data_IF_483132937465
#
_entry.id   IF_483132937465
#
_cell.length_a   1.000
_cell.length_b   1.000
_cell.length_c   1.000
_cell.angle_alpha   90.00
_cell.angle_beta   90.00
_cell.angle_gamma   90.00
#
_symmetry.space_group_name_H-M   'P 1'
#
loop_
_entity.id
_entity.type
_entity.pdbx_description
1 polymer ?
#
# COMPACT_ATOMS: atom_id res chain seq x y z
N UNK A 1 24.46 -22.07 47.96
CA UNK A 1 23.85 -20.75 47.34
C UNK A 1 25.04 -20.63 46.61
N UNK A 2 24.60 -21.16 45.54
CA UNK A 2 25.50 -20.14 44.64
C UNK A 2 24.91 -19.45 44.02
N UNK A 3 24.88 -18.27 43.75
CA UNK A 3 24.58 -17.15 42.92
C UNK A 3 25.03 -17.14 41.72
N UNK A 4 23.99 -18.12 40.59
CA UNK A 4 24.65 -18.01 39.31
C UNK A 4 24.60 -16.73 38.53
N UNK A 5 25.94 -16.25 38.68
CA UNK A 5 26.11 -14.97 37.59
C UNK A 5 25.28 -14.75 36.71
N UNK A 6 24.66 -13.67 36.42
CA UNK A 6 23.70 -13.41 35.63
C UNK A 6 24.35 -12.83 34.29
N UNK A 7 24.70 -14.12 33.51
CA UNK A 7 24.99 -14.06 32.15
C UNK A 7 24.26 -12.87 31.64
N UNK A 8 25.05 -11.97 31.00
CA UNK A 8 24.43 -10.23 30.26
C UNK A 8 23.76 -11.31 29.01
N UNK A 9 22.68 -10.96 29.18
CA UNK A 9 22.12 -10.98 27.94
C UNK A 9 22.29 -10.10 26.90
N UNK A 10 23.07 -10.42 25.63
CA UNK A 10 23.52 -9.79 25.05
C UNK A 10 22.32 -9.19 23.59
N UNK A 11 21.97 -8.10 24.03
CA UNK A 11 21.00 -7.32 22.93
C UNK A 11 20.83 -7.50 21.53
N UNK A 12 19.97 -7.83 21.12
CA UNK A 12 20.00 -8.40 19.25
C UNK A 12 20.38 -6.77 18.39
N UNK A 13 20.13 -5.89 19.65
CA UNK A 13 21.19 -4.62 18.85
C UNK A 13 22.08 -4.38 18.01
N UNK A 14 22.62 -5.27 19.29
CA UNK A 14 24.56 -5.46 19.15
C UNK A 14 24.94 -6.50 18.68
N UNK A 15 24.42 -7.22 18.10
CA UNK A 15 24.66 -8.68 17.57
C UNK A 15 25.55 -7.88 16.19
N UNK A 16 26.82 -8.95 16.05
CA UNK A 16 27.88 -8.59 14.50
C UNK A 16 26.98 -9.27 13.46
N UNK A 17 26.87 -8.59 12.21
CA UNK A 17 26.36 -8.54 11.29
C UNK A 17 27.41 -9.25 10.07
N UNK A 18 27.67 -10.60 9.98
CA UNK A 18 28.90 -11.09 8.67
C UNK A 18 28.57 -10.21 7.98
N UNK A 19 30.09 -9.69 6.82
CA UNK A 19 30.34 -9.78 5.38
C UNK A 19 29.56 -11.04 4.72
N UNK A 20 28.28 -10.70 3.67
CA UNK A 20 27.82 -11.73 3.16
C UNK A 20 29.31 -12.36 2.39
N UNK A 21 28.77 -13.77 2.01
CA UNK A 21 29.79 -14.60 1.13
C UNK A 21 29.83 -14.07 -0.13
N UNK A 22 31.16 -14.09 -1.44
CA UNK A 22 31.00 -13.67 -2.61
C UNK A 22 30.27 -14.53 -3.50
N UNK A 23 29.67 -13.92 -4.19
CA UNK A 23 29.09 -14.36 -5.31
C UNK A 23 30.10 -14.60 -6.77
N UNK A 24 30.15 -15.57 -7.11
CA UNK A 24 30.58 -16.34 -8.30
C UNK A 24 30.13 -15.50 -9.34
N UNK A 25 31.19 -15.07 -10.27
CA UNK A 25 30.54 -13.49 -11.31
C UNK A 25 29.49 -12.54 -11.02
N UNK A 26 28.94 -12.46 -10.19
CA UNK A 26 28.80 -10.98 -9.11
C UNK A 26 30.11 -9.96 -9.12
N UNK A 27 30.08 -8.94 -10.40
CA UNK A 27 31.40 -8.03 -10.37
C UNK A 27 30.61 -6.71 -9.57
N UNK A 28 28.96 -6.65 -8.90
CA UNK A 28 28.70 -5.69 -8.93
C UNK A 28 27.86 -6.04 -8.02
N UNK A 29 27.26 -5.12 -6.51
CA UNK A 29 26.08 -5.77 -5.91
C UNK A 29 24.76 -5.04 -6.32
N UNK A 30 24.91 -3.96 -7.52
CA UNK A 30 24.24 -3.38 -8.43
C UNK A 30 23.16 -4.57 -9.36
N UNK A 31 23.84 -5.74 -9.63
CA UNK A 31 23.43 -6.73 -10.53
C UNK A 31 22.64 -7.32 -10.01
N UNK A 32 21.16 -7.64 -10.44
CA UNK A 32 20.16 -8.74 -10.07
C UNK A 32 20.93 -10.47 -9.65
N UNK A 33 20.42 -10.80 -8.68
CA UNK A 33 20.75 -11.68 -7.84
C UNK A 33 19.94 -12.88 -7.73
N UNK A 34 18.38 -12.07 -8.03
CA UNK A 34 17.07 -12.76 -7.87
C UNK A 34 15.83 -12.27 -8.79
N UNK A 35 14.96 -12.47 -9.29
CA UNK A 35 14.12 -12.05 -10.66
C UNK A 35 13.66 -13.14 -10.74
N UNK A 36 12.05 -12.05 -10.51
CA UNK A 36 10.77 -12.72 -11.46
C UNK A 36 10.17 -11.94 -12.21
N UNK A 37 10.18 -12.65 -13.40
CA UNK A 37 9.46 -11.48 -14.44
C UNK A 37 8.05 -11.10 -14.82
N UNK A 38 7.55 -10.05 -15.58
CA UNK A 38 5.99 -9.35 -15.84
C UNK A 38 5.22 -10.97 -15.53
N UNK A 39 4.30 -10.73 -15.33
CA UNK A 39 3.02 -12.06 -15.31
C UNK A 39 3.29 -12.89 -14.91
N UNK A 40 4.69 -13.12 -13.67
CA UNK A 40 4.95 -14.10 -13.10
C UNK A 40 3.55 -14.82 -12.40
N UNK A 41 2.71 -15.84 -12.03
CA UNK A 41 2.02 -16.07 -10.60
C UNK A 41 2.50 -16.53 -9.73
N UNK A 42 2.54 -15.89 -8.67
CA UNK A 42 3.11 -16.56 -7.35
C UNK A 42 1.59 -17.40 -7.05
N UNK A 43 1.78 -18.64 -6.29
CA UNK A 43 1.22 -19.06 -5.05
C UNK A 43 1.21 -18.52 -4.06
N UNK A 44 -0.24 -18.16 -2.90
CA UNK A 44 -0.11 -17.39 -2.18
C UNK A 44 -1.06 -18.14 -1.24
N UNK A 45 -0.79 -18.25 0.41
CA UNK A 45 -1.20 -18.97 1.23
C UNK A 45 -3.05 -18.89 1.19
N UNK A 46 -4.10 -19.96 1.24
CA UNK A 46 -5.00 -20.66 1.06
C UNK A 46 -5.47 -20.62 -0.61
N UNK A 47 -4.78 -20.82 -1.03
CA UNK A 47 -4.70 -20.96 -2.65
C UNK A 47 -4.95 -20.10 -3.73
N UNK A 48 -4.94 -19.06 -3.38
CA UNK A 48 -4.88 -17.99 -4.09
C UNK A 48 -3.95 -17.56 -4.82
N UNK A 49 -4.17 -17.17 -6.19
CA UNK A 49 -2.99 -16.36 -7.11
C UNK A 49 -2.74 -15.11 -7.04
N UNK A 50 -1.60 -14.65 -7.04
CA UNK A 50 -1.03 -13.14 -7.13
C UNK A 50 -0.43 -13.36 -8.81
N UNK A 51 -0.69 -12.06 -9.44
CA UNK A 51 0.30 -12.08 -10.95
C UNK A 51 0.94 -10.55 -10.57
N UNK A 52 2.31 -10.31 -11.55
CA UNK A 52 3.11 -9.28 -10.94
C UNK A 52 2.85 -8.85 -11.92
N UNK A 53 2.38 -7.48 -11.47
CA UNK A 53 2.43 -6.30 -12.85
C UNK A 53 3.55 -6.04 -13.60
N UNK A 54 4.56 -6.09 -13.09
CA UNK A 54 5.85 -5.90 -13.04
C UNK A 54 7.26 -6.73 -13.01
N UNK A 55 8.36 -6.44 -13.26
CA UNK A 55 9.65 -7.17 -12.57
C UNK A 55 9.98 -7.13 -11.55
N UNK A 56 10.04 -8.31 -10.71
CA UNK A 56 10.34 -8.12 -8.82
C UNK A 56 11.54 -8.33 -9.43
N UNK A 57 12.96 -7.43 -8.75
CA UNK A 57 14.21 -7.65 -8.39
C UNK A 57 14.87 -7.43 -7.19
N UNK A 58 15.70 -8.44 -6.76
CA UNK A 58 16.50 -8.14 -5.64
C UNK A 58 18.26 -8.20 -6.02
N UNK A 59 18.86 -7.18 -5.82
CA UNK A 59 20.06 -6.79 -6.24
C UNK A 59 21.03 -6.82 -4.79
N UNK A 60 22.09 -7.26 -4.14
CA UNK A 60 23.26 -7.55 -2.68
C UNK A 60 22.69 -6.05 -2.39
N UNK A 61 22.59 -4.61 -2.81
CA UNK A 61 22.38 -3.38 -2.44
C UNK A 61 20.72 -3.27 -1.45
N UNK A 62 19.39 -4.16 -2.37
CA UNK A 62 18.36 -3.98 -2.38
C UNK A 62 17.85 -4.34 -0.74
N UNK A 63 16.86 -2.76 -0.66
CA UNK A 63 16.27 -3.18 1.44
C UNK A 63 14.94 -2.87 0.73
N UNK A 64 14.03 -4.27 0.74
CA UNK A 64 12.77 -4.55 0.59
C UNK A 64 12.07 -4.61 1.69
N UNK A 65 10.85 -3.75 1.39
CA UNK A 65 9.58 -4.04 2.90
C UNK A 65 8.92 -4.93 2.01
N UNK A 66 8.35 -6.04 2.16
CA UNK A 66 7.06 -6.79 1.89
C UNK A 66 5.88 -6.62 3.10
N UNK A 67 4.58 -6.25 2.57
CA UNK A 67 3.63 -6.10 3.22
C UNK A 67 2.56 -7.44 2.73
N UNK A 68 1.92 -8.13 3.73
CA UNK A 68 1.25 -9.06 3.27
C UNK A 68 1.48 -10.45 2.79
N UNK A 69 -0.18 -11.04 2.78
CA UNK A 69 0.38 -12.22 2.12
C UNK A 69 1.38 -12.62 0.72
N UNK A 70 0.62 -12.00 -0.06
CA UNK A 70 1.23 -11.74 -1.29
C UNK A 70 2.89 -11.54 -1.28
N UNK A 71 3.22 -10.39 -0.73
CA UNK A 71 4.56 -10.22 -0.72
C UNK A 71 5.56 -11.10 -0.25
N UNK A 72 4.72 -11.69 1.32
CA UNK A 72 5.22 -12.99 1.37
C UNK A 72 5.89 -14.40 1.13
N UNK A 73 4.60 -14.63 -0.06
CA UNK A 73 4.65 -15.46 -0.86
C UNK A 73 6.10 -15.15 -1.70
N UNK A 74 6.63 -13.83 -2.27
CA UNK A 74 7.89 -13.78 -2.63
C UNK A 74 9.02 -14.05 -1.95
N UNK A 75 9.12 -13.63 -0.40
CA UNK A 75 9.82 -14.35 0.59
C UNK A 75 9.81 -15.57 0.81
N UNK A 76 8.88 -16.48 0.38
CA UNK A 76 8.85 -17.93 0.49
C UNK A 76 9.27 -18.56 -1.04
N UNK A 77 9.62 -17.74 -2.23
CA UNK A 77 9.95 -18.48 -3.61
C UNK A 77 11.64 -17.76 -3.65
N UNK A 78 11.65 -17.00 -2.48
CA UNK A 78 13.31 -16.39 -2.23
C UNK A 78 13.64 -17.74 -1.34
N UNK A 79 13.14 -18.16 -0.30
CA UNK A 79 13.67 -19.81 0.22
C UNK A 79 13.34 -20.47 -0.10
N UNK A 80 12.59 -21.45 -1.69
CA UNK A 80 12.32 -22.18 -2.75
C UNK A 80 11.46 -22.86 -1.39
N UNK A 81 10.76 -22.38 -0.98
CA UNK A 81 9.66 -23.02 0.21
C UNK A 81 8.29 -22.78 -1.14
N UNK A 82 8.10 -21.88 -2.14
CA UNK A 82 6.88 -21.89 -2.46
C UNK A 82 7.34 -21.67 -4.24
N UNK A 83 6.56 -22.47 -5.11
CA UNK A 83 6.39 -22.46 -6.47
C UNK A 83 5.59 -21.35 -7.04
N UNK A 84 6.37 -21.06 -8.72
CA UNK A 84 5.82 -20.06 -9.41
C UNK A 84 5.30 -21.13 -10.76
N UNK A 85 3.88 -20.73 -11.01
CA UNK A 85 3.31 -21.55 -12.22
C UNK A 85 3.33 -21.23 -13.43
N UNK A 86 4.59 -20.36 -14.06
CA UNK A 86 4.37 -19.86 -15.06
C UNK A 86 5.99 -19.63 -15.78
N UNK A 87 6.78 -18.71 -14.64
CA UNK A 87 8.22 -19.04 -15.23
C UNK A 87 9.21 -19.02 -14.22
N UNK A 88 10.02 -19.77 -14.14
CA UNK A 88 11.06 -19.61 -12.76
C UNK A 88 12.07 -18.93 -12.18
N UNK A 89 12.24 -18.78 -11.50
CA UNK A 89 12.38 -17.62 -10.77
C UNK A 89 14.18 -17.30 -11.63
N UNK A 90 14.80 -16.27 -11.94
CA UNK A 90 16.25 -16.28 -12.38
C UNK A 90 17.13 -15.78 -10.64
N UNK A 91 17.63 -17.24 -10.62
CA UNK A 91 18.42 -17.24 -9.13
C UNK A 91 19.91 -17.45 -9.59
N UNK A 92 20.43 -16.74 -8.89
CA UNK A 92 22.30 -17.29 -8.51
C UNK A 92 22.11 -18.56 -7.93
N UNK A 93 22.86 -19.23 -8.70
CA UNK A 93 23.28 -20.81 -8.04
C UNK A 93 23.51 -21.34 -6.66
N UNK A 94 24.81 -19.93 -6.14
CA UNK A 94 24.93 -19.98 -5.26
C UNK A 94 24.67 -18.96 -3.79
N UNK A 95 23.10 -18.58 -4.52
CA UNK A 95 23.02 -17.35 -3.59
C UNK A 95 21.97 -18.32 -2.17
N UNK A 96 23.05 -17.57 -1.19
CA UNK A 96 22.67 -18.14 0.12
C UNK A 96 21.52 -16.94 0.93
N UNK A 97 20.39 -17.34 1.61
CA UNK A 97 19.45 -17.17 2.19
C UNK A 97 19.05 -17.01 3.41
N UNK A 98 19.37 -16.76 4.42
CA UNK A 98 18.79 -16.74 5.98
C UNK A 98 17.61 -16.15 6.10
N UNK A 99 16.59 -16.78 6.89
CA UNK A 99 15.01 -16.56 7.19
C UNK A 99 15.24 -16.42 8.85
N UNK A 100 15.34 -14.96 9.47
CA UNK A 100 14.93 -14.75 10.59
C UNK A 100 13.54 -14.63 11.08
N UNK A 101 13.37 -15.55 11.27
CA UNK A 101 11.59 -15.33 12.14
C UNK A 101 11.56 -15.88 13.31
N UNK A 102 9.95 -15.92 13.28
CA UNK A 102 9.65 -16.33 14.76
C UNK A 102 10.13 -17.47 15.44
N UNK A 103 10.44 -18.74 14.64
CA UNK A 103 11.86 -19.75 15.10
C UNK A 103 12.68 -19.61 15.69
N UNK A 104 13.08 -18.32 15.59
CA UNK A 104 14.59 -17.88 16.77
C UNK A 104 13.76 -17.51 17.53
N UNK A 105 14.78 -17.86 18.74
CA UNK A 105 14.18 -17.47 20.57
C UNK A 105 15.00 -16.62 20.72
N UNK A 106 16.44 -16.45 20.77
CA UNK A 106 17.25 -15.57 20.77
C UNK A 106 18.20 -14.89 20.01
N UNK A 107 19.19 -14.00 20.95
CA UNK A 107 20.06 -13.58 19.79
C UNK A 107 21.43 -14.85 19.12
N UNK A 108 21.69 -15.60 20.22
CA UNK A 108 22.53 -16.78 19.85
C UNK A 108 21.90 -17.22 18.77
N UNK A 109 20.61 -18.21 18.16
CA UNK A 109 20.23 -18.32 17.34
C UNK A 109 20.49 -17.57 15.70
N UNK A 110 20.21 -16.49 16.03
CA UNK A 110 19.98 -15.46 15.23
C UNK A 110 21.76 -15.45 14.58
N UNK A 111 22.70 -15.26 15.44
CA UNK A 111 24.24 -15.82 15.68
C UNK A 111 24.73 -16.86 14.46
N UNK A 112 23.79 -17.80 15.35
CA UNK A 112 24.29 -19.02 14.48
C UNK A 112 23.52 -18.97 13.12
N UNK A 113 22.86 -18.52 12.84
CA UNK A 113 21.71 -18.37 11.46
C UNK A 113 23.02 -17.49 10.19
N UNK A 114 23.52 -16.77 11.12
CA UNK A 114 24.22 -15.28 10.32
C UNK A 114 25.50 -16.09 9.44
N UNK A 115 25.91 -17.05 11.01
CA UNK A 115 27.36 -17.43 10.50
C UNK A 115 27.54 -17.87 9.20
N UNK A 116 26.34 -18.78 8.65
CA UNK A 116 26.61 -18.81 7.34
C UNK A 116 27.08 -18.09 5.97
N UNK A 117 27.01 -16.75 6.73
CA UNK A 117 27.30 -15.40 5.88
C UNK A 117 26.17 -15.41 4.27
N UNK A 118 25.16 -15.38 4.77
CA UNK A 118 23.97 -15.38 3.69
C UNK A 118 23.89 -13.65 3.05
N UNK A 119 23.56 -14.38 1.53
CA UNK A 119 23.77 -12.91 0.88
C UNK A 119 22.21 -12.26 1.32
N UNK A 120 21.56 -13.09 1.58
CA UNK A 120 20.24 -12.03 1.79
C UNK A 120 19.44 -12.69 3.08
N UNK A 121 19.14 -11.78 3.65
CA UNK A 121 18.23 -11.81 5.47
C UNK A 121 17.10 -11.64 5.30
N UNK A 122 16.33 -12.59 5.08
CA UNK A 122 14.85 -12.04 5.21
C UNK A 122 14.17 -11.96 6.69
N UNK A 123 13.65 -10.83 7.48
CA UNK A 123 13.66 -10.42 8.48
C UNK A 123 12.03 -10.44 8.37
N UNK A 124 11.49 -11.71 9.13
CA UNK A 124 10.03 -12.04 8.98
C UNK A 124 9.41 -11.41 10.32
N UNK A 125 8.41 -11.01 10.45
CA UNK A 125 7.47 -10.77 11.64
C UNK A 125 6.86 -11.91 12.05
N UNK A 126 6.55 -12.09 11.50
CA UNK A 126 5.50 -14.11 11.77
C UNK A 126 4.54 -13.49 11.03
N UNK A 127 3.41 -14.19 11.20
CA UNK A 127 1.65 -14.06 10.45
C UNK A 127 1.29 -14.67 11.65
N UNK A 128 0.77 -13.81 12.67
CA UNK A 128 -0.27 -14.62 13.70
C UNK A 128 -0.12 -15.60 14.37
N UNK A 129 1.50 -15.67 14.92
CA UNK A 129 2.01 -16.25 16.11
C UNK A 129 1.70 -15.96 17.55
N UNK A 130 1.19 -17.09 18.30
CA UNK A 130 0.35 -16.97 19.63
C UNK A 130 1.17 -15.97 20.62
N UNK A 131 0.46 -15.54 21.65
CA UNK A 131 1.00 -14.26 22.76
C UNK A 131 1.87 -15.37 24.20
N UNK A 132 3.33 -15.12 23.50
CA UNK A 132 4.35 -15.39 24.49
C UNK A 132 5.56 -15.91 23.41
N UNK A 133 5.89 -15.63 22.42
CA UNK A 133 7.04 -15.67 21.88
C UNK A 133 7.67 -14.36 21.99
N UNK A 134 9.52 -14.73 21.98
CA UNK A 134 10.06 -13.56 22.14
C UNK A 134 10.78 -12.47 21.28
N UNK A 135 10.24 -13.22 20.18
CA UNK A 135 10.39 -12.70 18.89
C UNK A 135 9.97 -11.28 18.18
N UNK A 136 8.98 -10.94 18.83
CA UNK A 136 7.99 -9.57 18.33
C UNK A 136 8.82 -8.36 19.05
N UNK A 137 9.61 -8.91 20.14
CA UNK A 137 10.84 -7.45 20.92
C UNK A 137 11.81 -7.54 20.17
N UNK A 138 12.45 -9.21 19.96
CA UNK A 138 13.65 -9.44 19.37
C UNK A 138 13.63 -8.88 17.19
N UNK A 139 12.83 -8.70 16.71
CA UNK A 139 12.69 -8.14 15.26
C UNK A 139 12.45 -7.09 15.99
N UNK A 140 12.01 -6.12 16.99
CA UNK A 140 11.53 -4.59 16.95
C UNK A 140 13.27 -4.12 17.37
N UNK A 141 14.35 -5.23 18.08
CA UNK A 141 15.53 -4.91 18.07
C UNK A 141 16.26 -4.79 17.61
N UNK A 142 16.51 -5.83 16.49
CA UNK A 142 16.64 -6.09 15.16
C UNK A 142 16.44 -4.76 13.72
N UNK A 143 15.08 -4.41 13.75
CA UNK A 143 14.92 -3.28 12.88
C UNK A 143 15.72 -2.49 13.39
N UNK A 144 15.62 -2.11 14.75
CA UNK A 144 16.43 -0.52 15.25
C UNK A 144 18.14 -0.40 15.21
N UNK A 145 18.46 -1.56 14.97
CA UNK A 145 19.89 -2.20 14.99
C UNK A 145 20.55 -1.46 14.19
N UNK A 146 21.86 -0.50 14.54
CA UNK A 146 23.11 -0.23 13.34
C UNK A 146 23.49 -1.34 12.54
N UNK A 147 23.66 -2.73 13.18
CA UNK A 147 24.10 -3.85 11.98
C UNK A 147 23.33 -3.91 10.85
N UNK A 148 21.92 -3.93 11.02
CA UNK A 148 21.16 -4.53 9.93
C UNK A 148 21.14 -3.59 8.74
N UNK A 149 21.39 -1.96 9.25
CA UNK A 149 21.91 -0.88 8.03
C UNK A 149 23.28 -0.87 7.51
N UNK A 150 24.38 -1.89 8.34
CA UNK A 150 25.76 -1.27 7.94
C UNK A 150 25.48 -3.24 7.01
N UNK A 151 24.80 -4.12 6.96
CA UNK A 151 25.17 -5.39 6.25
C UNK A 151 24.68 -5.11 5.04
N UNK A 152 26.26 -5.88 4.27
CA UNK A 152 26.11 -5.89 2.80
C UNK A 152 25.98 -6.45 1.69
N UNK A 153 25.03 -7.21 2.63
CA UNK A 153 23.96 -8.22 1.42
C UNK A 153 22.75 -7.44 1.30
N UNK A 154 21.48 -8.06 0.68
CA UNK A 154 20.24 -7.62 0.67
C UNK A 154 19.76 -7.96 1.90
N UNK A 155 18.40 -6.72 2.16
CA UNK A 155 17.88 -7.28 2.82
C UNK A 155 15.99 -7.06 3.17
N UNK A 156 15.41 -7.99 2.96
CA UNK A 156 14.21 -8.38 2.71
C UNK A 156 13.13 -8.25 4.40
N UNK A 157 12.43 -7.36 4.48
CA UNK A 157 11.67 -7.33 5.67
C UNK A 157 10.09 -7.53 5.33
N UNK A 158 9.64 -8.40 6.46
CA UNK A 158 8.20 -9.28 5.82
C UNK A 158 7.36 -8.49 7.21
N UNK A 159 6.27 -7.49 6.91
CA UNK A 159 5.61 -7.13 7.84
C UNK A 159 3.83 -8.10 7.48
N UNK A 160 3.45 -8.31 8.92
CA UNK A 160 1.47 -8.99 8.68
C UNK A 160 0.70 -8.27 7.76
N UNK A 161 1.24 -7.04 8.40
CA UNK A 161 0.04 -5.77 7.95
C UNK A 161 0.56 -4.44 7.65
N UNK A 162 -0.03 -4.09 6.64
CA UNK A 162 0.35 -2.24 6.74
C UNK A 162 -0.28 -1.56 7.93
N UNK A 163 -0.01 -0.48 8.35
CA UNK A 163 0.04 0.19 9.03
C UNK A 163 0.43 0.10 10.81
N UNK A 164 1.58 -0.72 10.51
CA UNK A 164 1.55 -0.84 11.94
C UNK A 164 2.70 -0.22 12.47
N UNK A 165 3.27 0.03 13.63
CA UNK A 165 3.99 0.51 14.32
C UNK A 165 5.59 0.60 13.83
N UNK A 166 5.71 -0.84 13.51
CA UNK A 166 6.82 -1.21 12.78
C UNK A 166 7.44 -1.15 11.57
N UNK A 167 6.04 -0.85 10.51
CA UNK A 167 6.02 -0.30 9.04
C UNK A 167 7.23 0.86 9.05
N UNK A 168 7.09 2.16 9.85
CA UNK A 168 7.96 2.82 9.75
C UNK A 168 9.41 2.87 9.90
N UNK A 169 9.16 1.91 10.80
CA UNK A 169 10.75 1.95 10.88
C UNK A 169 11.09 1.01 9.66
N UNK A 170 10.36 -0.08 9.21
CA UNK A 170 11.07 -0.81 8.18
C UNK A 170 10.97 -0.01 6.66
N UNK A 171 10.35 0.90 6.81
CA UNK A 171 10.47 2.18 5.67
C UNK A 171 11.61 2.98 5.64
N UNK A 172 11.92 3.18 6.83
CA UNK A 172 13.25 3.87 6.97
C UNK A 172 15.13 3.20 6.36
N UNK A 173 14.34 1.77 6.87
CA UNK A 173 15.17 0.86 6.54
C UNK A 173 15.33 0.72 5.03
N UNK A 174 14.44 0.53 4.54
CA UNK A 174 13.75 -0.02 2.71
C UNK A 174 13.84 1.05 1.57
N UNK A 175 14.04 0.75 0.65
CA UNK A 175 13.84 1.75 -0.90
C UNK A 175 12.89 1.27 -1.49
N UNK A 176 12.69 -0.08 -1.29
CA UNK A 176 11.54 -0.88 -2.23
C UNK A 176 10.44 -1.44 -1.35
N UNK A 177 9.23 -1.43 -1.74
CA UNK A 177 7.96 -2.20 -1.29
C UNK A 177 7.49 -3.15 -2.23
N UNK A 178 6.66 -4.48 -1.87
CA UNK A 178 6.59 -5.03 -2.20
C UNK A 178 5.51 -5.53 -1.70
N UNK A 179 3.66 -5.03 -1.99
CA UNK A 179 2.57 -5.16 -1.53
C UNK A 179 1.49 -5.43 -2.79
N UNK A 180 0.62 -6.25 -2.24
CA UNK A 180 -0.48 -6.76 -3.33
C UNK A 180 -1.81 -5.56 -3.24
N UNK A 181 -2.17 -5.26 -4.46
CA UNK A 181 -3.28 -4.33 -4.50
C UNK A 181 -4.05 -5.18 -5.39
N UNK A 182 -5.48 -5.34 -5.06
CA UNK A 182 -6.63 -6.02 -6.16
C UNK A 182 -5.71 -7.56 -6.91
N UNK A 183 -5.03 -8.25 -5.92
CA UNK A 183 -4.48 -9.64 -6.90
C UNK A 183 -3.47 -9.09 -7.87
N UNK A 184 -2.86 -7.94 -7.71
CA UNK A 184 -1.96 -7.89 -8.18
C UNK A 184 -0.44 -7.70 -7.18
N UNK A 185 0.25 -8.30 -7.68
CA UNK A 185 1.52 -7.27 -6.91
C UNK A 185 2.35 -6.37 -7.38
N UNK A 186 2.60 -5.07 -6.56
CA UNK A 186 3.10 -4.15 -7.08
C UNK A 186 4.59 -4.04 -6.55
N UNK A 187 5.50 -3.41 -6.99
CA UNK A 187 7.22 -2.65 -6.69
C UNK A 187 6.92 -1.61 -6.83
N UNK A 188 6.84 -1.00 -5.61
CA UNK A 188 6.89 0.79 -5.52
C UNK A 188 7.99 0.91 -4.88
N UNK A 189 8.81 2.56 -4.89
CA UNK A 189 9.69 2.64 -4.74
C UNK A 189 8.87 2.94 -2.83
N UNK A 190 9.62 2.58 -2.18
CA UNK A 190 9.44 3.10 -0.69
C UNK A 190 9.80 5.07 -0.68
N UNK A 191 9.18 5.91 -0.68
CA UNK A 191 9.27 7.67 -0.58
C UNK A 191 10.00 7.58 0.52
N UNK A 192 11.49 7.68 0.62
CA UNK A 192 12.73 8.16 1.78
C UNK A 192 11.81 9.25 2.27
N UNK A 193 11.00 9.26 3.40
CA UNK A 193 10.48 10.79 4.35
C UNK A 193 11.94 11.55 3.98
N UNK A 194 12.04 12.41 3.28
CA UNK A 194 13.27 13.51 3.69
C UNK A 194 13.66 13.52 5.07
N UNK A 195 15.08 13.25 5.11
CA UNK A 195 15.12 13.24 7.16
C UNK A 195 15.09 14.80 7.79
N UNK A 196 14.24 15.06 7.63
CA UNK A 196 13.56 16.17 8.54
C UNK A 196 13.78 15.56 9.56
N UNK A 197 13.93 15.39 10.97
CA UNK A 197 13.56 15.10 12.57
C UNK A 197 12.27 15.71 12.32
N UNK A 198 11.35 14.89 12.35
CA UNK A 198 9.99 15.37 11.91
C UNK A 198 9.45 15.20 13.42
N UNK A 199 9.20 15.89 13.94
CA UNK A 199 8.63 15.72 15.84
C UNK A 199 7.26 15.32 15.65
N UNK A 200 7.21 13.58 16.14
CA UNK A 200 5.95 13.13 16.47
C UNK A 200 5.08 13.72 15.45
N UNK A 201 5.12 12.87 14.11
CA UNK A 201 3.70 13.36 13.23
C UNK A 201 2.52 12.46 13.88
N UNK A 202 1.78 13.17 14.18
CA UNK A 202 0.26 12.66 14.53
C UNK A 202 -0.09 11.62 13.44
N UNK A 203 -0.82 10.50 13.76
CA UNK A 203 -1.13 9.84 12.75
C UNK A 203 -2.06 10.47 11.78
N UNK A 204 -2.58 10.36 10.79
CA UNK A 204 -3.50 10.93 9.67
C UNK A 204 -4.83 10.37 10.21
N UNK A 205 -5.60 11.25 10.50
CA UNK A 205 -7.08 10.52 10.85
C UNK A 205 -8.05 11.19 10.40
N UNK A 206 -9.01 10.42 9.71
CA UNK A 206 -10.32 10.53 8.96
C UNK A 206 -11.59 11.30 9.78
N UNK A 207 -11.58 12.19 9.31
CA UNK A 207 -13.14 13.45 9.70
C UNK A 207 -14.09 13.11 8.89
N UNK A 208 -14.70 12.06 9.15
CA UNK A 208 -16.09 11.56 8.18
C UNK A 208 -17.01 12.59 8.44
N UNK A 209 -18.25 12.90 7.43
CA UNK A 209 -18.84 13.72 7.65
C UNK A 209 -18.62 15.25 7.89
N UNK A 210 -17.55 15.53 7.46
CA UNK A 210 -17.18 16.77 7.42
C UNK A 210 -17.64 17.85 7.71
N UNK A 211 -18.93 18.05 6.71
CA UNK A 211 -20.10 19.49 7.12
C UNK A 211 -20.46 19.61 8.00
N UNK A 212 -21.53 18.12 8.58
CA UNK A 212 -21.80 17.98 9.73
C UNK A 212 -21.05 18.49 11.56
N UNK A 213 -19.73 17.61 10.91
CA UNK A 213 -18.97 17.67 12.03
C UNK A 213 -18.51 19.67 12.66
N UNK A 214 -18.42 20.66 11.22
CA UNK A 214 -17.80 21.72 11.40
C UNK A 214 -19.15 22.66 11.83
N UNK A 215 -20.47 22.56 11.74
CA UNK A 215 -21.10 22.85 12.51
C UNK A 215 -20.74 23.24 14.80
N UNK A 216 -20.01 22.00 14.87
CA UNK A 216 -19.86 22.10 16.26
C UNK A 216 -18.27 22.24 16.97
N UNK A 217 -17.69 22.23 15.56
CA UNK A 217 -16.35 22.26 15.99
C UNK A 217 -15.95 23.21 14.88
N UNK A 218 -15.22 24.49 15.57
CA UNK A 218 -14.45 25.68 14.66
C UNK A 218 -13.03 24.85 14.24
N UNK A 219 -12.45 24.29 14.30
CA UNK A 219 -10.95 23.41 13.72
C UNK A 219 -11.77 22.81 12.65
N UNK A 220 -12.95 22.29 12.65
CA UNK A 220 -12.97 21.68 11.86
C UNK A 220 -14.24 22.44 10.49
N UNK A 221 -14.21 23.34 11.08
CA UNK A 221 -15.16 24.62 10.34
C UNK A 221 -13.66 25.09 9.54
N UNK A 222 -12.28 25.35 9.75
CA UNK A 222 -11.39 25.70 8.95
C UNK A 222 -11.15 24.86 8.12
N UNK A 223 -11.16 23.08 8.31
CA UNK A 223 -11.13 22.18 7.63
C UNK A 223 -11.69 22.25 6.36
N UNK A 224 -13.22 22.60 6.45
CA UNK A 224 -14.19 22.63 4.86
C UNK A 224 -14.36 23.60 4.42
N UNK A 225 -13.17 24.74 5.19
CA UNK A 225 -13.15 26.01 4.42
C UNK A 225 -11.67 25.66 3.35
N UNK A 226 -10.88 24.68 4.02
CA UNK A 226 -9.35 24.60 3.07
C UNK A 226 -10.43 23.85 2.10
N UNK A 227 -11.44 21.85 2.09
CA UNK A 227 -11.65 21.43 1.72
C UNK A 227 -12.44 22.40 0.07
N UNK A 228 -12.95 23.22 0.83
CA UNK A 228 -14.20 24.15 0.14
C UNK A 228 -12.91 24.96 -1.42
N UNK A 229 -11.85 25.18 -0.59
CA UNK A 229 -10.64 25.97 -1.51
C UNK A 229 -10.07 24.86 -2.85
N UNK A 230 -9.45 23.98 -1.81
CA UNK A 230 -8.75 22.80 -2.87
C UNK A 230 -10.35 22.36 -3.67
N UNK A 231 -11.07 22.45 -3.31
CA UNK A 231 -12.50 21.75 -4.44
C UNK A 231 -12.65 23.27 -5.72
N UNK A 232 -12.49 23.95 -5.68
CA UNK A 232 -12.50 24.92 -6.69
C UNK A 232 -11.19 25.14 -7.27
N UNK A 233 -9.84 24.78 -6.79
CA UNK A 233 -9.00 24.70 -7.27
C UNK A 233 -8.64 23.31 -8.81
N UNK A 234 -9.41 22.51 -8.42
CA UNK A 234 -9.37 21.10 -8.60
C UNK A 234 -10.43 20.88 -9.69
N UNK A 235 -11.18 21.37 -9.54
CA UNK A 235 -12.72 21.07 -10.29
C UNK A 235 -13.42 22.17 -10.75
N UNK A 236 -13.58 22.14 -11.95
CA UNK A 236 -14.31 23.53 -12.81
C UNK A 236 -15.84 23.26 -12.59
N UNK A 237 -16.13 22.39 -12.11
CA UNK A 237 -17.89 22.19 -12.07
C UNK A 237 -18.67 22.95 -10.84
N UNK A 238 -17.52 23.60 -10.24
CA UNK A 238 -17.91 24.54 -9.08
C UNK A 238 -19.03 25.99 -9.80
N UNK A 239 -18.54 25.74 -11.21
CA UNK A 239 -19.63 27.30 -11.78
C UNK A 239 -20.67 27.14 -11.79
N UNK A 240 -21.44 26.57 -11.80
CA UNK A 240 -22.85 26.17 -12.01
C UNK A 240 -23.80 26.69 -10.78
N UNK A 241 -23.04 28.19 -9.93
CA UNK A 241 -23.87 28.60 -9.26
C UNK A 241 -23.19 28.42 -7.34
N UNK A 242 -22.68 27.15 -7.10
CA UNK A 242 -22.86 27.04 -5.99
C UNK A 242 -21.52 27.23 -5.30
N UNK A 243 -21.29 27.93 -4.58
CA UNK A 243 -20.19 28.96 -4.04
C UNK A 243 -19.39 27.94 -3.14
N UNK A 244 -19.63 26.88 -2.58
CA UNK A 244 -18.93 25.91 -1.30
C UNK A 244 -19.40 24.66 -1.59
N UNK A 245 -18.14 23.48 -1.18
CA UNK A 245 -18.26 22.12 -0.92
C UNK A 245 -19.48 21.54 -0.73
N UNK A 246 -19.84 22.10 0.48
CA UNK A 246 -21.16 22.26 1.40
C UNK A 246 -22.69 21.80 0.86
N UNK A 247 -22.46 23.04 -0.14
CA UNK A 247 -23.81 23.97 -0.97
C UNK A 247 -24.14 22.30 -2.02
N UNK A 248 -23.23 22.09 -2.57
CA UNK A 248 -22.91 21.05 -4.00
C UNK A 248 -23.13 19.18 -3.23
N UNK A 249 -22.64 19.08 -1.34
CA UNK A 249 -22.34 18.24 -0.57
C UNK A 249 -24.34 18.01 -0.43
N UNK A 250 -24.81 19.24 0.06
CA UNK A 250 -26.35 18.67 0.40
C UNK A 250 -26.86 18.45 -0.58
N UNK A 251 -27.08 19.29 -2.44
CA UNK A 251 -27.67 19.24 -3.37
C UNK A 251 -27.69 17.70 -3.95
N UNK A 252 -26.69 17.14 -4.30
CA UNK A 252 -26.32 16.08 -4.51
C UNK A 252 -26.13 14.96 -3.46
N UNK A 253 -26.68 14.95 -2.22
CA UNK A 253 -26.32 14.10 -0.87
C UNK A 253 -24.99 13.10 -1.21
N UNK A 254 -24.26 14.14 -1.27
CA UNK A 254 -22.64 13.60 -0.86
C UNK A 254 -22.37 13.80 0.67
N UNK A 255 -21.60 12.92 1.10
CA UNK A 255 -20.56 12.59 2.11
C UNK A 255 -19.22 13.19 2.25
N UNK A 256 -18.93 14.32 3.04
CA UNK A 256 -17.51 14.90 2.43
C UNK A 256 -16.76 14.29 3.68
N UNK A 257 -15.81 13.71 3.16
CA UNK A 257 -14.41 13.23 4.24
C UNK A 257 -13.16 13.77 4.03
N UNK A 258 -12.57 14.09 5.23
CA UNK A 258 -11.27 14.59 4.73
C UNK A 258 -10.30 13.89 5.85
N UNK A 259 -8.73 13.48 4.81
CA UNK A 259 -7.71 12.95 5.55
C UNK A 259 -6.86 14.16 6.57
N UNK A 260 -6.93 13.94 7.70
CA UNK A 260 -6.35 15.40 8.44
C UNK A 260 -5.08 14.62 9.17
N UNK A 261 -4.19 15.61 9.55
CA UNK A 261 -2.73 15.52 10.50
C UNK A 261 -2.97 16.76 11.66
N UNK A 262 -2.97 16.45 12.61
CA UNK A 262 -2.32 17.49 13.91
C UNK A 262 -1.68 17.69 14.03
N UNK A 263 -0.96 18.65 13.94
CA UNK A 263 0.75 19.70 14.22
C UNK A 263 0.43 19.38 15.72
N UNK A 264 1.89 19.48 16.04
CA UNK A 264 2.51 19.72 17.76
C UNK A 264 1.63 20.68 18.27
N UNK A 265 1.26 22.05 17.82
CA UNK A 265 0.23 23.18 18.56
C UNK A 265 -1.34 22.60 18.56
N UNK A 266 -1.77 21.52 18.23
CA UNK A 266 -3.05 20.81 18.07
C UNK A 266 -4.28 21.35 16.91
N UNK A 267 -3.40 21.99 15.99
CA UNK A 267 -4.18 22.54 14.60
C UNK A 267 -4.03 21.55 13.68
N UNK A 268 -5.36 20.96 13.30
CA UNK A 268 -5.52 20.43 12.01
C UNK A 268 -5.62 20.71 10.87
N UNK A 269 -4.35 20.09 10.01
CA UNK A 269 -4.26 20.37 8.60
C UNK A 269 -4.34 19.45 7.64
N UNK A 270 -5.36 19.26 6.59
CA UNK A 270 -5.54 19.05 5.72
C UNK A 270 -4.78 18.21 4.39
N UNK A 271 -5.14 17.00 5.02
CA UNK A 271 -3.77 16.13 3.67
C UNK A 271 -4.10 15.49 2.46
N UNK A 272 -6.11 15.29 2.78
CA UNK A 272 -6.82 15.14 0.85
C UNK A 272 -8.13 15.15 1.97
N UNK A 273 -9.42 15.16 0.83
CA UNK A 273 -10.26 14.80 0.85
C UNK A 273 -10.97 14.25 -0.43
N UNK A 274 -12.45 13.79 0.26
CA UNK A 274 -13.08 13.22 -0.66
C UNK A 274 -14.49 13.73 -0.73
N UNK A 275 -15.42 13.22 -1.75
CA UNK A 275 -16.87 13.04 -1.77
C UNK A 275 -17.26 11.83 -2.01
N UNK A 276 -18.31 11.12 -1.48
CA UNK A 276 -19.18 10.00 -1.71
C UNK A 276 -20.32 9.86 -1.44
N UNK A 277 -20.90 9.06 -1.99
CA UNK A 277 -22.58 9.06 -1.40
C UNK A 277 -22.78 7.55 -1.76
N UNK A 278 -23.81 6.73 -1.10
CA UNK A 278 -24.60 5.81 -1.28
C UNK A 278 -25.29 6.02 -2.84
N UNK A 279 -25.06 4.80 -3.29
CA UNK A 279 -25.56 4.61 -5.05
C UNK A 279 -26.20 3.22 -5.09
N UNK A 280 -28.03 3.08 -4.55
CA UNK A 280 -28.53 2.13 -4.29
C UNK A 280 -29.03 1.68 -5.82
N UNK A 281 -28.56 2.29 -6.73
CA UNK A 281 -28.81 1.51 -8.34
C UNK A 281 -27.38 0.84 -8.65
N UNK A 282 -26.60 1.30 -8.40
CA UNK A 282 -25.22 0.51 -8.47
C UNK A 282 -24.92 -0.31 -7.35
N UNK A 283 -25.79 -0.67 -6.02
CA UNK A 283 -25.67 -1.45 -5.18
C UNK A 283 -24.07 -1.09 -4.72
N UNK A 284 -23.56 -0.04 -4.16
CA UNK A 284 -22.34 0.15 -3.61
C UNK A 284 -22.50 1.59 -3.14
N UNK A 285 -21.31 1.55 -3.02
CA UNK A 285 -20.64 3.69 -2.75
C UNK A 285 -20.48 4.04 -4.20
N UNK A 286 -20.55 5.36 -4.37
CA UNK A 286 -19.89 6.12 -5.63
C UNK A 286 -18.88 7.01 -4.94
N UNK A 287 -17.93 7.05 -5.32
CA UNK A 287 -16.58 7.74 -4.71
C UNK A 287 -16.70 9.24 -6.09
N UNK A 288 -17.49 10.14 -5.47
CA UNK A 288 -17.68 11.29 -6.67
C UNK A 288 -16.15 12.55 -7.52
N UNK A 289 -15.50 12.53 -5.61
CA UNK A 289 -14.58 13.44 -6.06
C UNK A 289 -13.17 13.31 -5.07
N UNK A 290 -11.68 12.93 -5.22
CA UNK A 290 -10.98 12.92 -4.69
C UNK A 290 -9.79 13.84 -5.11
N UNK A 291 -9.51 14.93 -4.09
CA UNK A 291 -8.10 15.62 -4.11
C UNK A 291 -7.08 15.92 -2.95
N UNK A 292 -5.65 16.02 -3.54
CA UNK A 292 -4.76 16.27 -2.47
C UNK A 292 -4.14 17.24 -3.24
N UNK A 293 -4.22 18.39 -2.03
CA UNK A 293 -3.30 19.53 -2.10
C UNK A 293 -1.48 19.55 -2.69
N UNK A 294 -1.27 20.20 -3.17
CA UNK A 294 -0.75 20.01 -4.28
C UNK A 294 1.26 19.49 -3.69
N UNK A 295 1.29 20.01 -2.07
CA UNK A 295 2.52 20.38 -1.73
C UNK A 295 2.07 18.93 -0.87
N UNK A 296 1.00 18.07 -0.78
CA UNK A 296 1.07 16.48 -0.34
C UNK A 296 0.50 15.78 -1.48
N UNK A 297 0.85 16.16 -3.01
CA UNK A 297 0.51 15.19 -3.90
C UNK A 297 2.01 13.71 -3.87
N UNK A 298 1.84 12.82 -4.47
CA UNK A 298 2.70 11.78 -3.93
C UNK A 298 3.19 11.56 -2.70
N UNK A 299 2.47 11.54 -1.90
CA UNK A 299 3.03 11.11 -0.71
C UNK A 299 1.43 9.61 -0.10
N UNK A 300 1.25 9.10 -1.04
CA UNK A 300 0.22 8.24 -1.09
C UNK A 300 -1.55 8.26 -0.28
N UNK A 301 -1.52 9.74 0.12
CA UNK A 301 -2.80 10.25 0.50
C UNK A 301 -4.16 9.79 0.06
N UNK A 302 -4.12 10.06 -1.26
CA UNK A 302 -5.06 9.82 -2.11
C UNK A 302 -5.11 8.05 -1.87
N UNK A 303 -4.30 7.31 -2.22
CA UNK A 303 -4.51 5.86 -1.54
C UNK A 303 -5.13 5.66 -0.50
N UNK A 304 -4.46 5.80 0.64
CA UNK A 304 -4.81 5.86 1.96
C UNK A 304 -6.84 6.64 2.09
N UNK A 305 -6.92 7.44 1.64
CA UNK A 305 -8.55 7.79 1.29
C UNK A 305 -9.44 6.45 0.29
N UNK A 306 -9.06 5.59 -0.59
CA UNK A 306 -9.27 4.88 -1.11
C UNK A 306 -9.30 3.94 -0.47
N UNK A 307 -8.45 3.14 0.69
CA UNK A 307 -8.19 2.12 1.62
C UNK A 307 -9.40 2.62 2.35
N UNK A 308 -9.34 3.42 2.90
CA UNK A 308 -10.28 3.91 3.83
C UNK A 308 -11.63 3.70 3.93
N UNK A 309 -12.46 4.20 2.05
CA UNK A 309 -13.58 3.67 1.57
C UNK A 309 -13.81 2.22 1.41
N UNK A 310 -12.76 1.65 1.35
CA UNK A 310 -13.07 -0.12 1.20
C UNK A 310 -12.82 -0.45 2.33
N UNK A 311 -12.41 -0.06 3.68
CA UNK A 311 -12.48 -0.51 4.72
C UNK A 311 -13.79 -0.38 5.43
N UNK A 312 -14.59 1.22 4.70
CA UNK A 312 -15.82 0.99 5.18
C UNK A 312 -16.68 0.41 4.73
N UNK A 313 -16.31 -0.25 2.79
CA UNK A 313 -17.44 -0.60 2.70
C UNK A 313 -17.06 -2.23 3.26
N UNK A 314 -16.78 -2.74 3.91
CA UNK A 314 -16.81 -3.88 4.26
C UNK A 314 -17.67 -3.50 5.58
N UNK A 315 -17.49 -2.55 6.34
CA UNK A 315 -18.59 -2.26 7.49
C UNK A 315 -20.08 -2.04 7.23
N UNK A 316 -20.34 -1.73 5.72
CA UNK A 316 -21.64 -1.43 5.31
C UNK A 316 -22.05 -2.93 4.30
N UNK A 317 -23.15 -3.10 4.00
CA UNK A 317 -23.66 -4.26 3.54
C UNK A 317 -22.98 -4.04 1.67
N UNK A 318 -22.54 -3.12 1.66
CA UNK A 318 -22.08 -2.97 0.23
C UNK A 318 -20.77 -3.27 -0.74
N UNK A 319 -20.71 -4.22 -1.44
CA UNK A 319 -19.34 -5.07 -1.98
C UNK A 319 -18.69 -4.06 -2.98
N UNK A 320 -19.22 -2.86 -2.92
CA UNK A 320 -18.59 -2.43 -4.44
C UNK A 320 -18.26 -0.72 -4.20
N UNK A 321 -17.08 -0.33 -4.66
CA UNK A 321 -16.81 1.59 -4.72
C UNK A 321 -16.75 1.64 -6.04
N UNK A 322 -17.54 2.53 -6.82
CA UNK A 322 -17.37 2.92 -8.27
C UNK A 322 -16.88 4.67 -8.33
N UNK A 323 -16.29 4.67 -9.39
CA UNK A 323 -15.76 6.20 -9.39
C UNK A 323 -16.50 6.49 -11.19
N UNK A 324 -16.18 7.24 -11.19
CA UNK A 324 -16.53 8.48 -12.98
C UNK A 324 -15.55 8.88 -13.24
N UNK A 325 -14.32 8.32 -13.41
CA UNK A 325 -12.72 8.56 -13.94
C UNK A 325 -12.67 9.49 -14.63
N UNK A 326 -12.16 10.83 -15.14
CA UNK A 326 -11.50 11.36 -16.14
C UNK A 326 -10.08 10.80 -16.44
N UNK A 327 -9.95 10.88 -18.02
CA UNK A 327 -9.06 10.29 -18.35
C UNK A 327 -7.63 10.37 -17.88
N UNK A 328 -6.80 11.16 -17.02
CA UNK A 328 -5.66 11.81 -16.24
C UNK A 328 -5.83 10.37 -15.29
N UNK A 329 -7.00 10.40 -14.18
CA UNK A 329 -7.46 9.76 -13.48
C UNK A 329 -8.07 8.62 -13.28
N UNK A 330 -8.35 7.94 -14.23
CA UNK A 330 -8.39 6.51 -14.95
C UNK A 330 -7.22 5.60 -14.51
N UNK A 331 -6.15 6.32 -15.49
CA UNK A 331 -4.91 5.59 -14.53
C UNK A 331 -4.53 4.99 -13.07
N UNK A 332 -5.15 6.69 -12.41
CA UNK A 332 -4.54 6.18 -11.10
C UNK A 332 -5.66 5.45 -10.25
N UNK A 333 -6.72 5.65 -10.46
CA UNK A 333 -7.33 4.37 -10.51
C UNK A 333 -7.32 3.34 -11.05
N UNK A 334 -7.13 2.98 -12.04
CA UNK A 334 -6.34 1.52 -12.16
C UNK A 334 -5.55 1.24 -11.38
N UNK A 335 -4.15 1.92 -11.23
CA UNK A 335 -3.88 1.31 -10.10
C UNK A 335 -3.95 1.58 -8.04
N UNK A 336 -5.12 2.05 -8.07
CA UNK A 336 -5.80 0.85 -7.04
C UNK A 336 -6.61 0.41 -7.24
N UNK A 337 -6.67 -0.38 -8.49
CA UNK A 337 -7.59 -1.45 -8.49
C UNK A 337 -8.77 -1.27 -8.88
N UNK A 338 -9.18 -0.46 -9.30
CA UNK A 338 -10.46 -0.44 -9.92
C UNK A 338 -10.14 -0.25 -11.60
N UNK A 339 -11.35 -1.27 -11.92
CA UNK A 339 -11.98 -1.91 -12.80
C UNK A 339 -12.25 -1.37 -14.14
N UNK A 340 -12.16 -1.12 -14.71
CA UNK A 340 -13.25 -1.44 -16.23
C UNK A 340 -14.60 -1.24 -16.12
N UNK A 341 -15.72 -0.81 -15.98
CA UNK A 341 -16.76 -1.99 -16.30
C UNK A 341 -17.40 -2.19 -18.09
N UNK A 342 -16.91 -1.06 -18.77
CA UNK A 342 -17.05 -2.10 -20.15
C UNK A 342 -15.53 -2.16 -20.75
N UNK A 343 -15.25 -3.22 -21.02
CA UNK A 343 -14.24 -3.99 -22.04
C UNK A 343 -13.71 -2.63 -23.10
N UNK A 344 -14.48 -2.39 -23.79
CA UNK A 344 -14.31 -1.40 -24.86
C UNK A 344 -13.55 0.07 -24.50
N UNK A 345 -13.99 0.43 -23.11
CA UNK A 345 -13.73 1.45 -22.66
C UNK A 345 -11.25 1.52 -22.18
N UNK A 346 -11.62 -0.23 -21.43
CA UNK A 346 -10.54 -0.71 -21.33
C UNK A 346 -9.35 -0.89 -22.75
N UNK A 347 -10.27 -1.16 -24.03
CA UNK A 347 -8.99 -1.13 -24.99
C UNK A 347 -8.60 0.44 -25.51
N UNK A 348 -9.37 1.38 -24.70
CA UNK A 348 -8.94 2.46 -25.04
C UNK A 348 -7.74 3.25 -24.72
N UNK A 349 -7.02 2.28 -23.36
CA UNK A 349 -5.96 2.39 -22.24
C UNK A 349 -5.01 2.58 -23.33
N UNK A 350 -4.86 1.72 -24.58
CA UNK A 350 -3.65 2.22 -25.95
C UNK A 350 -3.94 3.80 -26.88
N UNK A 351 -4.67 4.14 -26.43
CA UNK A 351 -4.87 5.81 -27.04
C UNK A 351 -4.41 6.80 -25.67
N UNK A 352 -4.11 8.23 -26.68
CA UNK A 352 -3.10 9.11 -25.89
C UNK A 352 -4.28 9.50 -24.83
N UNK A 353 -4.15 9.96 -23.61
CA UNK A 353 -4.44 10.77 -22.56
C UNK A 353 -5.77 11.64 -23.05
N UNK A 354 -5.40 12.50 -24.45
CA UNK A 354 -6.49 13.83 -24.91
C UNK A 354 -7.17 12.93 -25.84
N UNK A 355 -7.42 12.06 -25.93
CA UNK A 355 -8.31 11.24 -26.72
C UNK A 355 -9.04 10.34 -25.95
N UNK A 356 -9.08 9.79 -24.79
CA UNK A 356 -9.60 9.21 -23.93
C UNK A 356 -10.91 10.19 -23.41
N UNK A 357 -12.00 9.35 -23.17
CA UNK A 357 -13.20 9.61 -22.63
C UNK A 357 -13.16 9.56 -21.36
N UNK A 358 -14.32 10.28 -20.51
CA UNK A 358 -14.38 9.79 -18.86
C UNK A 358 -15.10 8.29 -18.81
N UNK A 359 -14.65 7.61 -17.96
CA UNK A 359 -15.24 6.17 -17.97
C UNK A 359 -15.67 5.76 -16.56
N UNK A 360 -16.58 4.99 -15.98
CA UNK A 360 -16.84 4.35 -15.18
C UNK A 360 -15.99 2.94 -14.74
N UNK A 361 -15.77 2.81 -13.69
CA UNK A 361 -14.59 2.34 -12.89
C UNK A 361 -15.28 1.71 -11.65
N UNK A 362 -15.05 0.29 -11.31
CA UNK A 362 -15.62 -0.09 -9.76
C UNK A 362 -14.22 -1.31 -9.70
N UNK A 363 -14.40 -0.85 -7.98
CA UNK A 363 -13.44 -1.67 -7.10
C UNK A 363 -14.24 -2.43 -6.39
N UNK A 364 -14.30 -3.88 -6.07
CA UNK A 364 -15.02 -4.85 -5.69
C UNK A 364 -14.41 -5.35 -4.43
N UNK A 365 -14.85 -5.59 -3.89
CA UNK A 365 -14.44 -6.30 -2.25
C UNK A 365 -14.31 -7.97 -2.68
N UNK A 366 -15.09 -8.60 -3.00
CA UNK A 366 -15.40 -9.91 -3.62
C UNK A 366 -15.18 -10.32 -4.96
N UNK A 367 -14.18 -11.17 -5.70
CA UNK A 367 -13.89 -11.57 -6.80
C UNK A 367 -15.43 -12.75 -6.99
N UNK A 368 -16.47 -11.68 -8.35
CA UNK A 368 -17.71 -12.24 -8.27
C UNK A 368 -17.40 -13.11 -9.43
N UNK A 369 -17.78 -14.58 -9.33
CA UNK A 369 -18.09 -15.61 -10.01
C UNK A 369 -18.29 -15.59 -10.93
N UNK A 370 -17.73 -15.28 -11.98
CA UNK A 370 -18.24 -14.48 -13.41
C UNK A 370 -19.77 -14.57 -13.58
N UNK A 371 -19.86 -12.90 -14.61
CA UNK A 371 -20.57 -12.35 -15.21
C UNK A 371 -22.01 -12.08 -14.84
N UNK A 372 -21.89 -11.03 -13.57
CA UNK A 372 -23.00 -10.05 -13.67
C UNK A 372 -23.29 -9.00 -15.02
N UNK A 373 -23.68 -8.84 -15.82
CA UNK A 373 -23.82 -7.68 -17.08
C UNK A 373 -24.09 -6.64 -16.29
N UNK A 374 -23.31 -5.28 -16.06
CA UNK A 374 -24.01 -4.04 -16.01
C UNK A 374 -26.01 -4.09 -16.16
N UNK A 375 -25.97 -3.88 -15.07
CA UNK A 375 -27.43 -3.17 -14.90
C UNK A 375 -27.97 -2.71 -16.39
N UNK A 376 -28.98 -3.03 -17.07
CA UNK A 376 -29.49 -3.15 -18.34
C UNK A 376 -29.61 -1.41 -18.32
N UNK A 377 -30.64 -0.69 -17.11
CA UNK A 377 -30.54 0.53 -17.00
C UNK A 377 -29.08 1.17 -16.89
N UNK A 378 -27.92 0.82 -16.33
CA UNK A 378 -26.59 1.74 -17.30
C UNK A 378 -26.53 1.17 -18.13
N UNK A 379 -26.33 0.20 -18.94
CA UNK A 379 -26.25 0.36 -20.12
C UNK A 379 -26.82 1.64 -20.75
N UNK A 380 -28.38 1.84 -20.57
CA UNK A 380 -29.47 2.68 -21.45
C UNK A 380 -29.20 4.18 -20.55
N UNK A 381 -28.28 4.35 -19.62
CA UNK A 381 -28.05 5.64 -19.40
C UNK A 381 -26.49 6.00 -19.97
N UNK A 382 -25.26 5.38 -20.14
CA UNK A 382 -24.51 5.50 -20.74
C UNK A 382 -24.84 5.70 -22.25
N UNK A 383 -25.89 4.79 -23.10
CA UNK A 383 -26.10 4.89 -24.37
C UNK A 383 -26.51 6.15 -24.34
N UNK A 384 -27.41 6.50 -23.72
CA UNK A 384 -28.36 8.05 -23.92
C UNK A 384 -27.19 9.32 -23.56
N UNK A 385 -26.24 9.32 -22.58
CA UNK A 385 -25.19 10.31 -22.23
C UNK A 385 -24.44 10.56 -23.17
N UNK A 386 -24.06 9.01 -24.18
CA UNK A 386 -23.10 9.37 -25.43
C UNK A 386 -23.61 9.62 -26.61
N UNK A 387 -25.32 9.93 -26.69
CA UNK A 387 -25.69 10.51 -27.50
C UNK A 387 -26.23 11.52 -27.60
N UNK A 388 -26.42 12.28 -26.40
CA UNK A 388 -26.62 13.71 -26.37
C UNK A 388 -25.19 14.60 -26.08
N UNK A 389 -23.92 14.15 -26.05
CA UNK A 389 -22.65 14.42 -26.58
C UNK A 389 -22.71 14.63 -28.13
N UNK A 390 -23.15 14.01 -28.72
CA UNK A 390 -23.03 13.92 -30.39
C UNK A 390 -23.74 14.90 -31.08
#
# INVERSE_FOLDING_TARGET
MQFMEGGSCSSAKDLLWPGPASLEGVKSRKRAVFELLKDTVLQVDGGKCCALEGRVSLSLESRVLVTGAAGRAIAAVLLEQAGVSSAPPVRHRQLGVAHLGPQLQSAADIAEVLSGRPQVVILDEGAGEADGSAWPALFGELLQGSAIRSFQGAVVVCLSSEGSAREQTARDLCSVCWSATNGHLLTEEVAKAPALIVPERAEPTFVDELCAASASNPDYASLLSQVTALAADCFDDFEDGEPTIEAAAKRLGWTVVALVSTNSIGKSQLLAYGTYCQESRLGGLYLARVAVPQEHRRKGYASQLVSWMVARLQDSSSKSLWVHAKPLLQIVASKLGFSYLDPACEAKLAMPVDQRESAWMALRLEPEEAAHELPKRLRRQMAKKQRDRR
#
